data_IF_774315855146
#
_entry.id   IF_774315855146
#
_cell.length_a   1.000
_cell.length_b   1.000
_cell.length_c   1.000
_cell.angle_alpha   90.00
_cell.angle_beta   90.00
_cell.angle_gamma   90.00
#
_symmetry.space_group_name_H-M   'P 1'
#
loop_
_entity.id
_entity.type
_entity.pdbx_description
1 polymer ?
#
# COMPACT_ATOMS: atom_id res chain seq x y z
N UNK A 1 -44.12 2.53 60.07
CA UNK A 1 -43.47 3.67 58.99
C UNK A 1 -42.08 2.63 58.64
N UNK A 2 -42.39 2.36 57.63
CA UNK A 2 -40.90 1.35 57.04
C UNK A 2 -40.26 2.44 56.15
N UNK A 3 -39.04 2.55 56.41
CA UNK A 3 -37.82 2.98 56.16
C UNK A 3 -37.03 2.11 55.12
N UNK A 4 -37.19 2.31 53.58
CA UNK A 4 -36.21 1.43 52.68
C UNK A 4 -35.06 2.32 52.70
N UNK A 5 -34.00 1.47 53.15
CA UNK A 5 -32.54 1.83 53.01
C UNK A 5 -32.37 1.33 51.26
N UNK A 6 -31.82 1.70 50.25
CA UNK A 6 -31.05 0.93 49.16
C UNK A 6 -29.22 0.97 49.56
N UNK A 7 -28.96 0.10 49.59
CA UNK A 7 -27.04 0.46 49.43
C UNK A 7 -26.55 0.23 47.94
N UNK A 8 -26.03 0.63 47.36
CA UNK A 8 -24.82 0.35 46.02
C UNK A 8 -25.15 0.34 44.94
N UNK A 9 -25.48 1.58 44.10
CA UNK A 9 -24.62 1.50 43.08
C UNK A 9 -23.71 2.28 42.40
N UNK A 10 -22.63 2.07 43.27
CA UNK A 10 -21.42 3.00 43.05
C UNK A 10 -19.93 1.56 42.92
N UNK A 11 -20.14 0.86 42.15
CA UNK A 11 -18.66 0.10 41.82
C UNK A 11 -18.62 -0.78 40.86
N UNK A 12 -19.68 -1.21 39.59
CA UNK A 12 -19.32 -1.74 38.42
C UNK A 12 -18.87 -0.75 37.20
N UNK A 13 -18.74 -0.04 37.50
CA UNK A 13 -18.37 0.87 36.02
C UNK A 13 -17.04 1.31 36.07
N UNK A 14 -15.86 1.30 36.64
CA UNK A 14 -14.29 1.28 36.81
C UNK A 14 -13.56 0.54 35.85
N UNK A 15 -13.85 -0.99 36.05
CA UNK A 15 -13.30 -1.98 35.71
C UNK A 15 -13.84 -1.86 34.40
N UNK A 16 -14.76 -1.68 33.68
CA UNK A 16 -15.23 -1.96 32.14
C UNK A 16 -14.09 -1.32 31.14
N UNK A 17 -13.56 0.19 32.01
CA UNK A 17 -13.29 1.68 31.22
C UNK A 17 -11.85 1.52 30.84
N UNK A 18 -10.98 0.19 31.47
CA UNK A 18 -9.60 0.20 31.24
C UNK A 18 -9.22 -1.13 29.87
N UNK A 19 -10.16 -1.08 29.72
CA UNK A 19 -9.90 -2.15 28.51
C UNK A 19 -9.48 -1.85 26.99
N UNK A 20 -10.59 -0.27 27.23
CA UNK A 20 -10.52 0.44 25.80
C UNK A 20 -9.54 0.50 25.44
N UNK A 21 -8.46 0.97 25.98
CA UNK A 21 -7.25 1.38 25.40
C UNK A 21 -5.85 0.93 25.49
N UNK A 22 -6.03 -0.56 25.11
CA UNK A 22 -4.77 -1.40 25.10
C UNK A 22 -4.40 -1.22 23.94
N UNK A 23 -2.95 -0.78 23.36
CA UNK A 23 -2.01 -0.63 22.06
C UNK A 23 -1.04 -1.08 22.73
N UNK A 24 -0.75 -1.94 23.66
CA UNK A 24 0.33 -2.96 24.05
C UNK A 24 -0.31 -4.08 24.83
N UNK A 25 0.54 -5.10 24.03
CA UNK A 25 0.58 -6.24 24.11
C UNK A 25 1.46 -7.39 24.64
N UNK A 26 1.58 -8.30 25.08
CA UNK A 26 2.76 -9.39 25.12
C UNK A 26 3.51 -9.46 24.26
N UNK A 27 4.65 -9.94 24.46
CA UNK A 27 5.66 -10.08 22.92
C UNK A 27 6.39 -12.04 23.56
N UNK A 28 5.79 -12.50 22.46
CA UNK A 28 5.80 -14.01 22.80
C UNK A 28 7.55 -14.22 22.12
N UNK A 29 8.56 -15.11 22.61
CA UNK A 29 9.14 -15.05 22.21
C UNK A 29 9.22 -16.60 21.19
N UNK A 30 9.74 -16.29 20.07
CA UNK A 30 9.70 -17.40 19.18
C UNK A 30 10.90 -17.81 18.29
N UNK A 31 10.20 -19.10 18.01
CA UNK A 31 11.97 -19.88 18.06
C UNK A 31 11.68 -20.11 16.16
N UNK A 32 12.88 -18.66 15.53
CA UNK A 32 13.26 -18.59 14.42
C UNK A 32 14.25 -18.87 13.85
N UNK A 33 14.33 -19.47 12.62
CA UNK A 33 15.12 -20.39 11.90
C UNK A 33 15.91 -19.44 10.73
N UNK A 34 16.54 -18.64 10.97
CA UNK A 34 16.76 -18.06 9.28
C UNK A 34 17.51 -19.36 8.43
N UNK A 35 17.48 -19.09 7.22
CA UNK A 35 17.82 -19.56 6.03
C UNK A 35 18.79 -18.95 5.31
N UNK A 36 19.48 -19.30 4.54
CA UNK A 36 20.61 -18.36 3.11
C UNK A 36 19.47 -18.44 2.30
N UNK A 37 19.13 -17.09 1.55
CA UNK A 37 18.34 -16.74 0.81
C UNK A 37 18.91 -16.02 -0.43
N UNK A 38 17.92 -15.62 -1.37
CA UNK A 38 18.55 -14.56 -2.15
C UNK A 38 18.55 -13.32 -1.54
N UNK A 39 19.59 -12.02 -1.65
CA UNK A 39 19.32 -11.16 -1.43
C UNK A 39 18.20 -10.11 -2.38
N UNK A 40 18.58 -11.05 -4.12
CA UNK A 40 18.11 -10.36 -5.08
C UNK A 40 16.55 -10.43 -5.17
N UNK A 41 15.95 -11.94 -4.31
CA UNK A 41 14.73 -12.33 -4.08
C UNK A 41 14.10 -11.47 -3.13
N UNK A 42 14.91 -11.10 -1.95
CA UNK A 42 14.39 -10.32 -0.93
C UNK A 42 14.54 -9.18 -0.99
N UNK A 43 15.45 -8.30 -2.18
CA UNK A 43 14.98 -7.09 -2.61
C UNK A 43 13.60 -6.97 -3.45
N UNK A 44 13.15 -7.99 -3.95
CA UNK A 44 11.96 -7.72 -4.94
C UNK A 44 10.71 -8.16 -3.93
N UNK A 45 10.69 -9.16 -2.86
CA UNK A 45 9.59 -9.51 -1.98
C UNK A 45 9.72 -8.04 -0.98
N UNK A 46 10.98 -7.85 -0.92
CA UNK A 46 10.32 -6.32 0.22
C UNK A 46 9.29 -5.31 -0.61
N UNK A 47 10.39 -5.11 -2.05
CA UNK A 47 9.70 -4.32 -2.40
C UNK A 47 7.95 -4.37 -2.94
N UNK A 48 7.49 -5.56 -3.34
CA UNK A 48 6.32 -5.89 -3.59
C UNK A 48 5.44 -5.87 -2.27
N UNK A 49 6.04 -5.93 -0.96
CA UNK A 49 5.23 -6.02 0.17
C UNK A 49 5.14 -5.20 1.58
N UNK A 50 6.58 -4.51 1.46
CA UNK A 50 6.71 -3.48 1.80
C UNK A 50 7.04 -2.07 1.35
N UNK A 51 7.29 -2.23 0.28
CA UNK A 51 7.56 -0.77 -0.52
C UNK A 51 6.41 0.08 -0.70
N UNK A 52 5.02 -0.36 -1.24
CA UNK A 52 3.71 0.70 -1.01
C UNK A 52 3.89 1.26 -0.18
N UNK A 53 3.85 1.07 1.75
CA UNK A 53 4.17 1.68 2.71
C UNK A 53 5.48 2.16 2.87
N UNK A 54 6.81 1.41 2.90
CA UNK A 54 7.88 1.73 3.48
C UNK A 54 8.96 2.34 2.20
N UNK A 55 8.49 2.53 1.55
CA UNK A 55 9.82 2.49 0.28
C UNK A 55 9.54 4.52 0.16
N UNK A 56 10.55 5.09 0.39
CA UNK A 56 10.64 6.71 0.06
C UNK A 56 11.18 6.82 -0.93
N UNK A 57 10.75 7.72 -2.29
CA UNK A 57 11.47 7.76 -3.40
C UNK A 57 11.74 8.70 -3.75
N UNK A 58 11.58 9.57 -2.55
CA UNK A 58 12.40 10.91 -2.73
C UNK A 58 13.52 10.50 -2.16
N UNK A 59 13.89 9.78 -0.98
CA UNK A 59 15.26 9.66 -0.30
C UNK A 59 16.03 8.20 -0.97
N UNK A 60 15.11 7.44 -2.04
CA UNK A 60 15.45 6.28 -2.61
C UNK A 60 16.07 4.99 -1.59
N UNK A 61 15.33 5.23 -0.43
CA UNK A 61 15.57 4.48 0.64
C UNK A 61 14.29 3.90 1.46
N UNK A 62 14.69 2.85 2.40
CA UNK A 62 13.30 2.13 3.22
C UNK A 62 13.12 3.37 4.54
N UNK A 63 13.25 4.65 4.71
CA UNK A 63 13.46 5.30 5.28
C UNK A 63 11.70 5.66 6.12
N UNK A 64 11.14 5.08 5.15
CA UNK A 64 9.14 5.31 5.51
C UNK A 64 8.76 6.84 4.87
N UNK A 65 7.41 7.01 5.21
CA UNK A 65 7.03 8.07 4.50
C UNK A 65 5.79 8.24 5.51
N UNK A 66 5.18 9.77 5.00
CA UNK A 66 3.79 9.84 5.33
C UNK A 66 2.75 8.89 4.76
N UNK A 67 1.33 8.38 5.13
CA UNK A 67 0.47 7.63 3.67
C UNK A 67 -0.19 8.72 3.61
N UNK A 68 -0.47 9.41 2.77
CA UNK A 68 -1.35 10.54 2.40
C UNK A 68 -2.62 9.99 2.27
N UNK A 69 -2.84 8.69 1.46
CA UNK A 69 -4.10 7.82 1.02
C UNK A 69 -4.98 7.23 2.17
N UNK A 70 -4.28 7.59 3.71
CA UNK A 70 -4.71 7.30 4.85
C UNK A 70 -6.11 8.07 5.17
N UNK A 71 -7.39 7.40 5.49
CA UNK A 71 -8.87 8.07 5.85
C UNK A 71 -8.71 8.90 7.11
N UNK A 72 -9.27 10.11 6.50
CA UNK A 72 -9.25 11.32 8.17
C UNK A 72 -9.77 10.81 9.24
N UNK A 73 -10.63 10.17 9.35
CA UNK A 73 -11.20 9.10 10.67
C UNK A 73 -10.10 8.78 11.27
N UNK A 74 -8.90 8.18 10.59
CA UNK A 74 -7.88 7.54 11.26
C UNK A 74 -7.08 8.35 11.81
N UNK A 75 -6.47 9.13 11.37
CA UNK A 75 -5.76 10.41 11.49
C UNK A 75 -4.56 10.82 10.33
N UNK A 76 -3.62 10.66 10.98
CA UNK A 76 -1.64 11.14 10.25
C UNK A 76 -1.06 9.52 10.42
N UNK A 77 -1.12 8.99 9.33
CA UNK A 77 -0.40 7.57 9.48
C UNK A 77 1.02 7.49 8.86
N UNK A 78 1.99 7.23 9.63
CA UNK A 78 3.48 7.18 8.93
C UNK A 78 3.86 5.76 8.82
N UNK A 79 4.81 5.01 7.97
CA UNK A 79 5.28 4.17 7.39
C UNK A 79 6.71 4.12 8.26
N UNK A 80 6.97 3.04 9.12
CA UNK A 80 8.22 3.11 9.79
C UNK A 80 9.59 3.17 9.20
N UNK A 81 10.45 3.69 9.32
CA UNK A 81 11.46 3.45 8.98
C UNK A 81 12.30 1.93 9.13
N UNK A 82 12.72 1.22 8.02
CA UNK A 82 13.18 0.35 8.25
C UNK A 82 14.26 -0.09 7.48
N UNK A 83 15.11 0.65 7.44
CA UNK A 83 16.72 0.80 7.62
C UNK A 83 17.50 0.21 8.27
N UNK A 84 18.30 -0.43 8.36
CA UNK A 84 19.68 -0.56 9.50
C UNK A 84 20.09 0.00 10.69
N UNK A 85 19.22 1.39 10.56
CA UNK A 85 19.96 2.42 11.63
C UNK A 85 19.36 1.65 12.77
N UNK A 86 20.01 2.24 13.97
CA UNK A 86 19.89 1.21 15.39
C UNK A 86 19.23 2.02 16.20
N UNK A 87 18.58 2.90 16.04
CA UNK A 87 17.64 3.84 16.55
C UNK A 87 16.24 4.40 15.82
N UNK A 88 16.74 5.03 14.87
CA UNK A 88 15.45 5.55 14.03
C UNK A 88 14.97 4.40 12.94
N UNK A 89 15.57 3.19 13.15
CA UNK A 89 15.61 2.25 12.06
C UNK A 89 15.39 0.61 12.53
N UNK A 90 15.68 -0.36 11.94
CA UNK A 90 15.47 -2.26 12.79
C UNK A 90 16.89 -2.33 12.96
N UNK A 91 17.92 -1.83 13.05
CA UNK A 91 19.31 -2.09 13.08
C UNK A 91 19.58 -2.85 14.52
N UNK A 92 18.37 -2.32 15.68
CA UNK A 92 18.49 -3.17 16.73
C UNK A 92 17.55 -4.32 16.70
N UNK A 93 17.11 -4.52 15.99
CA UNK A 93 15.65 -5.67 15.89
C UNK A 93 16.30 -7.12 15.20
N UNK A 94 16.58 -7.76 16.61
CA UNK A 94 16.76 -9.29 16.24
C UNK A 94 15.64 -9.87 14.72
N UNK A 95 16.04 -11.21 14.28
CA UNK A 95 15.36 -11.39 12.79
C UNK A 95 14.15 -12.50 14.27
N UNK A 96 14.15 -13.18 14.71
CA UNK A 96 12.59 -13.14 15.75
C UNK A 96 11.68 -12.06 15.89
N UNK A 97 12.60 -11.20 16.55
CA UNK A 97 11.29 -10.27 17.11
C UNK A 97 10.45 -9.52 15.62
N UNK A 98 11.62 -9.43 14.48
CA UNK A 98 10.78 -8.97 13.09
C UNK A 98 10.10 -9.91 12.21
N UNK A 99 10.20 -11.18 12.71
CA UNK A 99 9.19 -12.35 12.36
C UNK A 99 8.15 -12.02 12.98
N UNK A 100 8.18 -11.96 14.49
CA UNK A 100 7.04 -11.80 14.98
C UNK A 100 6.01 -10.32 14.47
N UNK A 101 6.71 -9.37 14.45
CA UNK A 101 6.19 -8.24 14.00
C UNK A 101 5.40 -8.44 12.71
N UNK A 102 6.38 -8.74 11.70
CA UNK A 102 5.54 -9.33 10.39
C UNK A 102 4.44 -10.36 10.66
N UNK A 103 4.08 -10.68 11.67
CA UNK A 103 3.20 -11.71 11.57
C UNK A 103 2.00 -11.50 12.44
N UNK A 104 2.38 -11.19 13.36
CA UNK A 104 1.39 -10.43 14.42
C UNK A 104 0.97 -8.91 14.29
N UNK A 105 2.01 -8.16 14.24
CA UNK A 105 1.47 -6.75 14.50
C UNK A 105 2.06 -6.27 15.71
N UNK A 106 2.62 -7.11 16.18
CA UNK A 106 3.30 -6.60 17.78
C UNK A 106 4.58 -6.15 17.43
N UNK A 107 5.47 -5.21 17.87
CA UNK A 107 6.76 -5.09 18.15
C UNK A 107 7.13 -5.58 19.30
N UNK A 108 8.45 -5.02 19.08
CA UNK A 108 9.56 -5.66 20.47
C UNK A 108 9.07 -5.10 21.54
N UNK A 109 8.48 -3.90 21.62
CA UNK A 109 7.82 -3.61 23.07
C UNK A 109 6.77 -3.47 22.76
N UNK A 110 5.62 -4.24 22.94
CA UNK A 110 4.55 -4.68 22.55
C UNK A 110 3.20 -4.05 21.84
N UNK A 111 3.98 -3.06 21.50
CA UNK A 111 3.56 -1.94 20.41
C UNK A 111 2.55 -2.29 19.37
N UNK A 112 1.14 -2.37 19.55
CA UNK A 112 0.31 -2.87 18.30
C UNK A 112 0.63 -1.82 16.86
N UNK A 113 1.01 -2.44 15.65
CA UNK A 113 1.17 -1.83 14.43
C UNK A 113 -0.25 -2.38 13.65
N UNK A 114 -1.19 -2.33 13.18
CA UNK A 114 -2.59 -2.63 12.81
C UNK A 114 -2.28 -2.88 11.37
N UNK A 115 -1.59 -2.21 10.41
CA UNK A 115 -1.39 -2.08 9.37
C UNK A 115 -0.02 -3.02 8.50
N UNK A 116 0.80 -3.79 9.49
CA UNK A 116 1.62 -4.64 9.28
C UNK A 116 1.46 -5.88 9.63
N UNK A 117 0.45 -5.99 9.87
CA UNK A 117 0.00 -7.85 9.86
C UNK A 117 0.35 -8.83 8.34
N UNK A 118 0.84 -9.49 8.68
CA UNK A 118 0.68 -10.98 7.72
C UNK A 118 0.96 -12.22 8.19
N UNK A 119 -0.55 -12.36 8.52
CA UNK A 119 -0.08 -13.77 9.55
C UNK A 119 0.38 -15.41 8.53
N UNK A 120 -0.79 -14.94 7.13
CA UNK A 120 -0.21 -15.96 6.71
C UNK A 120 1.17 -16.59 5.59
N UNK A 121 2.09 -14.95 5.50
CA UNK A 121 3.18 -15.04 4.76
C UNK A 121 4.11 -16.30 5.02
N UNK A 122 4.66 -16.91 4.14
CA UNK A 122 5.38 -18.02 4.36
C UNK A 122 6.94 -18.16 4.91
N UNK A 123 7.02 -19.38 5.50
CA UNK A 123 8.33 -18.89 6.21
C UNK A 123 9.54 -18.41 6.05
N UNK A 124 9.71 -18.97 4.06
CA UNK A 124 10.61 -18.59 2.89
C UNK A 124 10.47 -17.54 2.36
N UNK A 125 9.39 -16.47 2.26
CA UNK A 125 9.46 -15.68 2.49
C UNK A 125 9.54 -14.68 3.17
N UNK A 126 9.40 -14.97 3.78
CA UNK A 126 9.38 -13.83 5.57
C UNK A 126 11.58 -14.16 5.64
N UNK A 127 12.00 -15.67 5.73
CA UNK A 127 13.11 -15.20 5.47
C UNK A 127 13.87 -14.23 4.29
N UNK A 128 12.96 -14.80 3.25
CA UNK A 128 13.81 -14.28 1.90
C UNK A 128 14.30 -12.29 2.55
N UNK A 129 12.81 -11.88 3.08
CA UNK A 129 12.23 -10.20 3.29
C UNK A 129 13.56 -9.83 4.52
N UNK A 130 13.68 -10.47 5.45
CA UNK A 130 14.38 -10.59 6.63
C UNK A 130 15.95 -10.58 6.48
N UNK A 131 16.17 -11.29 5.65
CA UNK A 131 17.47 -11.32 5.05
C UNK A 131 17.93 -10.04 4.42
N UNK A 132 17.38 -9.78 3.52
CA UNK A 132 17.52 -8.62 2.65
C UNK A 132 17.38 -7.18 3.37
N UNK A 133 16.37 -6.87 4.74
CA UNK A 133 16.39 -5.81 5.42
C UNK A 133 17.09 -5.82 6.13
N UNK A 134 18.29 -7.08 6.23
CA UNK A 134 19.78 -7.07 7.32
C UNK A 134 20.70 -7.01 6.63
N UNK A 135 21.09 -6.68 5.16
CA UNK A 135 21.75 -6.96 4.26
C UNK A 135 22.31 -5.54 4.09
N UNK A 136 23.74 -5.56 3.11
CA UNK A 136 24.51 -4.21 2.48
C UNK A 136 23.80 -3.58 1.73
N UNK A 137 22.34 -3.91 1.07
CA UNK A 137 21.79 -3.08 0.19
C UNK A 137 21.58 -1.76 0.11
N UNK A 138 21.91 -0.68 -0.83
CA UNK A 138 21.64 0.48 -0.44
C UNK A 138 20.30 0.97 -0.18
N UNK A 139 19.16 0.41 -0.44
CA UNK A 139 17.88 0.83 -0.04
C UNK A 139 18.19 0.60 1.37
N UNK A 140 18.43 -0.58 2.13
CA UNK A 140 18.58 -0.98 3.74
C UNK A 140 19.40 -0.22 4.43
N UNK A 141 20.32 0.47 3.50
CA UNK A 141 22.12 1.03 4.61
C UNK A 141 20.61 2.12 5.55
N UNK A 142 21.43 1.82 6.87
CA UNK A 142 21.29 2.86 7.53
C UNK A 142 20.95 4.17 7.44
N UNK A 143 19.90 4.78 7.79
CA UNK A 143 19.36 5.93 7.45
C UNK A 143 18.77 6.66 8.68
N UNK A 144 19.15 7.89 9.16
CA UNK A 144 18.95 8.33 10.54
C UNK A 144 17.29 9.17 10.22
N UNK A 145 16.76 9.29 9.12
CA UNK A 145 16.04 10.43 8.31
C UNK A 145 14.45 9.86 9.79
N UNK A 146 13.90 10.23 10.10
CA UNK A 146 12.15 10.62 10.08
C UNK A 146 11.48 10.80 9.58
N UNK A 147 10.53 9.90 9.42
CA UNK A 147 9.45 9.30 8.60
C UNK A 147 8.01 10.45 9.20
N UNK A 148 8.48 11.02 10.60
CA UNK A 148 7.42 11.34 11.50
C UNK A 148 6.68 10.17 12.30
N UNK A 149 5.71 10.59 12.99
CA UNK A 149 4.92 9.80 14.15
C UNK A 149 3.64 9.66 14.11
N UNK A 150 2.96 8.33 13.84
CA UNK A 150 1.72 8.40 13.56
C UNK A 150 0.70 8.95 14.74
N UNK A 151 -0.02 9.87 14.50
CA UNK A 151 -1.25 10.21 15.55
C UNK A 151 -2.68 10.08 14.72
N UNK A 152 -3.12 9.04 15.80
CA UNK A 152 -4.23 8.59 15.86
C UNK A 152 -5.75 9.63 16.20
N UNK A 153 -6.40 10.08 15.45
CA UNK A 153 -7.84 10.92 16.00
C UNK A 153 -8.70 9.64 16.86
N UNK A 154 -9.18 10.75 17.95
CA UNK A 154 -9.82 9.47 18.78
C UNK A 154 -10.63 8.42 18.22
N UNK A 155 -11.55 8.86 17.12
CA UNK A 155 -12.00 7.58 16.64
C UNK A 155 -11.37 6.62 16.47
N UNK A 156 -10.24 6.79 15.59
CA UNK A 156 -8.86 6.06 15.02
C UNK A 156 -8.35 5.09 15.86
N UNK A 157 -7.89 6.10 17.22
CA UNK A 157 -7.76 5.08 18.30
C UNK A 157 -8.58 4.21 19.24
N UNK A 158 -10.18 4.74 18.72
CA UNK A 158 -10.78 3.94 19.26
C UNK A 158 -11.09 2.62 18.42
N UNK A 159 -10.94 2.49 17.37
CA UNK A 159 -10.98 1.54 15.78
C UNK A 159 -9.86 0.68 16.24
N UNK A 160 -8.85 0.91 16.36
CA UNK A 160 -7.18 0.64 16.59
C UNK A 160 -7.57 -0.66 17.98
N UNK A 161 -7.91 -0.24 19.11
CA UNK A 161 -7.60 -0.83 20.14
C UNK A 161 -9.19 -1.97 20.20
N UNK A 162 -9.91 -1.94 19.56
CA UNK A 162 -10.72 -2.75 19.04
C UNK A 162 -10.11 -4.14 18.43
N UNK A 163 -9.01 -4.15 17.70
CA UNK A 163 -8.29 -4.62 17.09
C UNK A 163 -7.26 -5.84 17.83
N UNK A 164 -8.03 -6.85 17.88
CA UNK A 164 -6.75 -8.05 18.62
C UNK A 164 -5.66 -8.70 18.12
N UNK A 165 -4.59 -8.63 18.43
CA UNK A 165 -3.34 -9.06 17.86
C UNK A 165 -3.66 -11.19 17.56
N UNK A 166 -2.81 -11.05 16.54
CA UNK A 166 -3.14 -12.24 16.14
C UNK A 166 -2.17 -13.27 17.02
N UNK A 167 -2.11 -14.38 16.84
CA UNK A 167 -1.26 -15.12 17.61
C UNK A 167 -0.40 -15.59 16.51
N UNK A 168 0.95 -16.35 16.93
CA UNK A 168 1.87 -16.70 16.16
C UNK A 168 1.09 -17.32 15.34
N UNK A 169 1.83 -18.03 14.38
CA UNK A 169 1.20 -18.89 13.58
C UNK A 169 2.36 -20.33 14.19
N UNK A 170 1.35 -21.18 14.41
CA UNK A 170 1.93 -22.68 15.15
C UNK A 170 2.61 -23.73 14.01
N UNK A 171 1.95 -23.61 12.66
CA UNK A 171 2.74 -24.05 11.48
C UNK A 171 2.94 -23.47 10.60
N UNK A 172 3.43 -24.03 9.42
CA UNK A 172 3.99 -23.38 8.60
C UNK A 172 3.29 -22.55 7.62
N UNK A 173 3.14 -21.02 7.26
CA UNK A 173 2.48 -20.54 6.81
C UNK A 173 2.47 -20.94 5.27
N UNK A 174 1.40 -20.83 4.57
CA UNK A 174 0.80 -21.30 3.26
C UNK A 174 2.33 -21.45 2.63
N UNK A 175 2.71 -22.37 2.05
CA UNK A 175 3.53 -22.83 1.62
C UNK A 175 3.54 -22.21 -0.34
N UNK A 176 4.26 -21.68 -0.84
CA UNK A 176 4.15 -20.98 -2.46
C UNK A 176 3.92 -23.21 -3.01
N UNK A 177 2.79 -22.83 -3.53
CA UNK A 177 2.31 -23.90 -4.41
C UNK A 177 2.34 -24.08 -5.67
N UNK A 178 2.62 -25.14 -5.88
CA UNK A 178 2.96 -25.60 -7.04
C UNK A 178 1.64 -24.90 -8.19
N UNK A 179 0.34 -25.60 -7.34
CA UNK A 179 -0.73 -25.09 -8.00
C UNK A 179 -1.29 -23.59 -8.01
N UNK A 180 -1.00 -23.65 -9.15
CA UNK A 180 -1.71 -21.45 -9.73
C UNK A 180 -2.70 -21.06 -9.41
N UNK A 181 -3.73 -21.26 -8.24
CA UNK A 181 -4.85 -21.06 -7.92
C UNK A 181 -4.05 -20.51 -6.63
N UNK A 182 -3.59 -21.43 -6.00
CA UNK A 182 -3.21 -21.33 -4.64
C UNK A 182 -1.92 -20.96 -4.64
N UNK A 183 -0.97 -20.81 -5.54
CA UNK A 183 0.16 -19.55 -5.68
C UNK A 183 -1.01 -18.23 -5.93
N UNK A 184 -1.78 -17.65 -6.73
CA UNK A 184 -2.53 -17.07 -6.30
C UNK A 184 -3.31 -15.99 -5.79
N UNK A 185 -3.91 -17.26 -4.39
CA UNK A 185 -4.02 -17.21 -3.25
C UNK A 185 -3.10 -16.54 -2.03
N UNK A 186 -2.27 -17.08 -2.48
CA UNK A 186 -0.87 -16.37 -1.42
C UNK A 186 -0.70 -15.22 -1.62
N UNK A 187 -0.25 -14.85 -3.01
CA UNK A 187 0.20 -13.38 -3.80
C UNK A 187 -1.25 -12.38 -3.36
N UNK A 188 -2.58 -12.48 -3.71
CA UNK A 188 -3.37 -12.00 -3.09
C UNK A 188 -3.75 -11.62 -1.68
N UNK A 189 -3.33 -12.55 -1.04
CA UNK A 189 -3.45 -11.86 0.58
C UNK A 189 -1.89 -10.98 0.82
N UNK A 190 -0.58 -12.23 0.60
CA UNK A 190 0.59 -10.84 0.89
C UNK A 190 0.87 -9.55 0.17
N UNK A 191 0.00 -9.15 -0.73
CA UNK A 191 0.39 -8.29 -2.00
C UNK A 191 -0.84 -7.66 -0.65
N UNK A 192 -1.54 -7.75 0.12
CA UNK A 192 -2.86 -7.23 0.85
C UNK A 192 -3.88 -6.79 -0.15
N UNK A 193 -4.65 -7.46 -1.40
CA UNK A 193 -5.19 -6.80 -2.25
C UNK A 193 -6.54 -6.48 -1.25
N UNK A 194 -7.00 -7.15 -0.94
CA UNK A 194 -8.31 -7.61 0.34
C UNK A 194 -8.45 -6.33 1.13
N UNK A 195 -7.16 -5.97 1.62
CA UNK A 195 -7.45 -4.58 2.25
C UNK A 195 -8.19 -3.58 2.06
N UNK A 196 -7.87 -3.28 0.47
CA UNK A 196 -8.62 -2.02 0.00
C UNK A 196 -9.60 -2.39 -1.32
N UNK A 197 -9.72 -3.91 -1.51
CA UNK A 197 -10.92 -4.16 -2.24
C UNK A 197 -11.76 -5.42 -1.91
N UNK A 198 -11.64 -4.58 0.31
CA UNK A 198 -13.03 -5.53 0.62
C UNK A 198 -14.05 -4.46 0.74
N UNK A 199 -15.14 -4.49 1.10
CA UNK A 199 -16.36 -3.75 1.51
C UNK A 199 -15.87 -2.11 2.60
N UNK A 200 -15.04 -2.64 3.04
CA UNK A 200 -14.81 -1.63 4.25
C UNK A 200 -13.47 -2.11 5.08
N UNK A 201 -12.39 -1.04 5.66
CA UNK A 201 -11.30 -1.71 6.21
C UNK A 201 -11.76 -2.21 7.50
N UNK A 202 -12.83 -1.56 8.44
CA UNK A 202 -13.02 -2.11 9.68
C UNK A 202 -13.96 -3.43 9.27
N UNK A 203 -14.38 -3.80 7.97
CA UNK A 203 -14.78 -5.60 8.10
C UNK A 203 -13.95 -6.00 7.72
N UNK A 204 -12.49 -5.94 7.56
CA UNK A 204 -11.68 -6.87 7.49
C UNK A 204 -11.35 -8.22 8.22
N UNK A 205 -11.22 -9.77 7.80
CA UNK A 205 -10.67 -10.58 8.77
C UNK A 205 -9.05 -10.56 7.96
N UNK A 206 -8.34 -10.16 8.53
CA UNK A 206 -6.94 -10.17 8.41
C UNK A 206 -6.07 -11.49 8.63
N UNK A 207 -6.68 -12.51 9.86
CA UNK A 207 -6.19 -14.14 9.93
C UNK A 207 -7.02 -14.86 8.61
N UNK A 208 -7.80 -14.51 7.68
CA UNK A 208 -8.68 -15.23 7.17
C UNK A 208 -9.66 -14.55 6.00
N UNK A 209 -8.58 -13.53 5.40
CA UNK A 209 -9.11 -12.58 4.42
C UNK A 209 -10.26 -13.04 3.80
N UNK A 210 -11.16 -14.24 2.97
CA UNK A 210 -11.46 -14.54 2.66
C UNK A 210 -13.39 -14.46 3.04
N UNK A 211 -13.27 -14.31 4.43
CA UNK A 211 -14.25 -13.60 5.82
C UNK A 211 -14.20 -12.66 5.44
N UNK A 212 -13.34 -11.63 4.81
CA UNK A 212 -14.04 -10.04 5.08
C UNK A 212 -15.21 -10.00 4.19
N UNK A 213 -16.12 -9.10 4.67
CA UNK A 213 -17.24 -8.61 4.16
C UNK A 213 -16.84 -8.16 2.75
N UNK A 214 -17.77 -8.45 1.81
CA UNK A 214 -17.65 -8.23 0.35
C UNK A 214 -16.12 -8.19 0.16
N UNK A 215 -15.18 -9.58 0.45
CA UNK A 215 -13.93 -10.06 -0.17
C UNK A 215 -13.87 -9.86 -1.67
N UNK A 216 -12.95 -9.08 -1.95
CA UNK A 216 -12.60 -8.41 -3.22
C UNK A 216 -13.86 -7.37 -4.06
N UNK A 217 -14.91 -7.57 -3.64
CA UNK A 217 -16.23 -6.88 -4.10
C UNK A 217 -15.95 -5.28 -4.18
N UNK A 218 -14.72 -4.46 -3.65
CA UNK A 218 -14.53 -3.22 -3.31
C UNK A 218 -15.52 -2.53 -2.92
N UNK A 219 -15.48 -0.97 -2.45
CA UNK A 219 -16.09 -0.18 -1.83
C UNK A 219 -15.67 0.28 -0.75
N UNK A 220 -14.27 0.08 -0.92
CA UNK A 220 -13.65 0.93 1.04
C UNK A 220 -13.12 2.21 0.34
N UNK A 221 -13.46 3.00 1.57
CA UNK A 221 -13.12 4.43 1.31
C UNK A 221 -11.78 5.06 1.54
N UNK A 222 -11.13 5.65 0.65
CA UNK A 222 -9.76 6.29 0.89
C UNK A 222 -9.47 7.41 0.29
N UNK A 223 -8.51 8.49 0.81
CA UNK A 223 -8.18 9.40 0.11
C UNK A 223 -7.84 9.46 -1.24
N UNK A 224 -8.51 9.67 -2.28
CA UNK A 224 -7.90 9.99 -3.25
C UNK A 224 -6.82 10.93 -4.20
N UNK A 225 -6.22 11.29 -4.80
CA UNK A 225 -5.36 11.98 -5.05
C UNK A 225 -5.91 13.29 -5.47
N UNK A 226 -6.99 14.18 -5.45
CA UNK A 226 -7.49 15.02 -4.96
C UNK A 226 -7.96 15.47 -3.57
N UNK A 227 -7.26 14.81 -2.76
CA UNK A 227 -8.06 14.45 -1.30
C UNK A 227 -9.59 14.31 -0.95
N UNK A 228 -10.26 14.26 -2.30
CA UNK A 228 -11.76 13.77 -2.13
C UNK A 228 -11.51 12.34 -1.68
N UNK A 229 -12.78 12.10 -1.30
CA UNK A 229 -13.17 10.38 -0.88
C UNK A 229 -12.93 9.47 -2.35
N UNK A 230 -12.41 8.49 -2.64
CA UNK A 230 -12.36 7.26 -3.47
C UNK A 230 -12.93 6.10 -3.14
N UNK A 231 -13.39 5.23 -4.01
CA UNK A 231 -13.83 3.78 -3.63
C UNK A 231 -13.16 2.82 -4.14
N UNK A 232 -12.04 1.96 -3.84
CA UNK A 232 -11.69 0.67 -4.29
C UNK A 232 -12.95 -0.03 -5.15
N UNK A 233 -12.31 -0.42 -6.57
CA UNK A 233 -13.23 -1.24 -7.48
C UNK A 233 -13.65 -2.17 -6.95
N UNK A 234 -14.61 -3.31 -7.75
CA UNK A 234 -14.56 -4.51 -7.12
C UNK A 234 -13.53 -5.56 -8.22
N UNK A 235 -13.14 -6.32 -8.00
CA UNK A 235 -12.44 -7.33 -8.52
C UNK A 235 -12.77 -8.51 -9.12
N UNK A 236 -13.94 -9.23 -8.37
CA UNK A 236 -14.35 -9.75 -8.56
C UNK A 236 -14.89 -10.39 -10.28
N UNK A 237 -14.94 -11.18 -10.69
CA UNK A 237 -15.58 -12.04 -11.63
C UNK A 237 -17.28 -11.58 -12.43
N UNK A 238 -17.41 -10.05 -11.83
CA UNK A 238 -18.98 -9.88 -11.90
C UNK A 238 -18.97 -8.87 -13.02
N UNK A 239 -20.15 -8.32 -14.19
CA UNK A 239 -20.21 -7.57 -14.77
C UNK A 239 -19.39 -5.83 -14.16
N UNK A 240 -20.26 -5.78 -12.84
CA UNK A 240 -19.84 -4.62 -12.30
C UNK A 240 -18.14 -4.65 -12.04
N UNK A 241 -17.50 -6.04 -12.15
CA UNK A 241 -15.94 -5.72 -11.85
C UNK A 241 -15.22 -6.10 -13.29
N UNK A 242 -14.50 -7.11 -12.89
CA UNK A 242 -13.47 -7.50 -14.10
C UNK A 242 -13.59 -8.38 -14.51
N UNK A 243 -15.18 -8.99 -15.03
CA UNK A 243 -15.43 -10.14 -15.60
C UNK A 243 -15.19 -9.82 -17.43
N UNK A 244 -14.71 -8.96 -17.70
CA UNK A 244 -14.54 -8.16 -19.30
C UNK A 244 -12.94 -7.98 -19.43
N UNK A 245 -12.26 -8.14 -18.07
CA UNK A 245 -10.92 -7.86 -18.64
C UNK A 245 -10.04 -8.84 -18.64
N UNK A 246 -8.92 -9.00 -19.32
CA UNK A 246 -8.10 -10.23 -20.05
C UNK A 246 -6.96 -10.13 -18.67
N UNK A 247 -6.04 -11.36 -19.21
CA UNK A 247 -4.95 -11.22 -18.16
C UNK A 247 -4.03 -10.47 -18.63
N UNK A 248 -4.12 -9.92 -19.61
CA UNK A 248 -2.75 -8.88 -20.18
C UNK A 248 -3.20 -7.61 -19.72
N UNK A 249 -5.04 -6.88 -19.63
CA UNK A 249 -5.16 -6.26 -18.65
C UNK A 249 -4.87 -6.07 -17.76
N UNK A 250 -5.14 -7.11 -16.80
CA UNK A 250 -4.69 -7.40 -15.33
C UNK A 250 -2.93 -7.16 -15.38
N UNK A 251 -2.22 -7.94 -15.83
CA UNK A 251 -0.89 -7.44 -16.18
C UNK A 251 -0.53 -5.84 -16.21
N UNK A 252 -1.16 -5.00 -17.19
CA UNK A 252 -0.77 -4.16 -17.36
C UNK A 252 -0.84 -3.16 -16.18
N UNK A 253 -2.44 -3.36 -15.63
CA UNK A 253 -3.07 -2.96 -14.54
C UNK A 253 -1.88 -2.73 -13.09
N UNK A 254 -1.38 -4.32 -12.58
CA UNK A 254 -0.55 -4.05 -12.18
C UNK A 254 0.79 -3.81 -11.44
N UNK A 255 1.05 -3.82 -13.40
CA UNK A 255 2.76 -3.27 -13.48
C UNK A 255 2.91 -2.48 -14.34
N UNK A 256 2.00 -1.95 -14.66
CA UNK A 256 2.13 -0.56 -15.73
C UNK A 256 1.29 0.48 -14.97
N UNK A 257 0.61 0.59 -14.57
CA UNK A 257 -0.76 0.70 -13.49
C UNK A 257 -1.33 1.91 -14.52
N UNK A 258 -2.14 1.10 -15.21
CA UNK A 258 -3.16 1.13 -16.49
C UNK A 258 -4.06 0.19 -16.63
N UNK A 259 -5.23 0.75 -17.04
CA UNK A 259 -6.18 -0.28 -16.76
C UNK A 259 -6.31 -0.35 -17.93
N UNK A 260 -7.29 -1.39 -18.58
CA UNK A 260 -8.13 -2.23 -19.80
C UNK A 260 -8.33 -1.02 -20.64
N UNK A 261 -8.74 0.27 -20.22
CA UNK A 261 -9.61 1.47 -20.82
C UNK A 261 -8.11 2.23 -21.11
N UNK A 262 -6.80 2.24 -21.22
CA UNK A 262 -5.57 3.19 -21.54
C UNK A 262 -6.12 4.00 -20.36
N UNK A 263 -6.52 4.26 -19.45
CA UNK A 263 -6.79 4.87 -18.55
C UNK A 263 -5.93 5.02 -17.12
N UNK A 264 -5.09 5.89 -16.79
CA UNK A 264 -4.24 5.55 -15.14
C UNK A 264 -5.12 5.28 -14.25
N UNK A 265 -4.18 4.26 -13.16
CA UNK A 265 -4.92 3.57 -12.17
C UNK A 265 -5.34 4.87 -11.24
N UNK A 266 -6.06 5.53 -10.71
CA UNK A 266 -5.88 6.21 -9.56
C UNK A 266 -5.64 5.89 -8.15
N UNK A 267 -4.47 6.92 -7.99
CA UNK A 267 -3.94 7.12 -6.15
C UNK A 267 -4.72 6.19 -5.26
N UNK A 268 -4.98 5.74 -4.00
CA UNK A 268 -4.08 5.41 -3.78
C UNK A 268 -2.98 3.99 -4.37
N UNK A 269 -3.55 3.53 -5.62
CA UNK A 269 -3.12 2.01 -6.31
C UNK A 269 -1.70 1.77 -6.06
N UNK A 270 -0.89 1.12 -5.52
CA UNK A 270 0.46 0.40 -5.81
C UNK A 270 0.69 -0.04 -7.39
N UNK A 271 2.13 0.48 -7.70
CA UNK A 271 2.51 -0.16 -8.97
C UNK A 271 3.21 -1.50 -8.19
N UNK A 272 2.89 -2.72 -8.83
CA UNK A 272 3.71 -3.74 -8.29
C UNK A 272 4.18 -4.47 -9.76
N UNK A 273 5.06 -3.70 -10.41
CA UNK A 273 6.26 -3.88 -11.24
C UNK A 273 7.48 -4.66 -11.14
N UNK A 274 7.57 -5.30 -10.19
CA UNK A 274 8.20 -6.29 -9.62
C UNK A 274 7.76 -7.85 -9.80
N UNK A 275 6.15 -8.01 -10.10
CA UNK A 275 5.60 -9.53 -9.99
C UNK A 275 6.13 -9.66 -11.25
N UNK A 276 6.34 -11.20 -11.53
CA UNK A 276 6.20 -11.96 -12.80
C UNK A 276 5.06 -12.19 -13.44
N UNK A 277 5.41 -12.54 -14.77
CA UNK A 277 4.42 -13.01 -15.44
C UNK A 277 3.50 -14.20 -14.92
N UNK A 278 4.17 -15.05 -14.33
CA UNK A 278 3.21 -16.19 -13.78
C UNK A 278 2.85 -15.81 -12.64
N UNK A 279 2.81 -14.91 -11.42
CA UNK A 279 2.88 -14.32 -10.59
C UNK A 279 1.18 -13.37 -11.06
N UNK A 280 1.38 -12.56 -12.08
CA UNK A 280 -0.21 -12.18 -12.17
C UNK A 280 -1.06 -13.23 -12.84
N UNK A 281 -0.83 -14.27 -14.05
CA UNK A 281 -1.21 -15.17 -14.15
C UNK A 281 -2.22 -16.23 -12.76
N UNK A 282 -0.80 -16.22 -11.86
CA UNK A 282 -1.53 -17.10 -10.77
C UNK A 282 -3.04 -15.82 -9.61
N UNK A 283 -2.60 -14.27 -9.97
CA UNK A 283 -3.25 -13.51 -9.46
C UNK A 283 -5.02 -13.80 -10.29
N UNK A 284 -4.65 -13.94 -11.64
CA UNK A 284 -5.76 -13.56 -12.40
C UNK A 284 -6.79 -14.61 -11.86
N UNK A 285 -6.05 -16.45 -12.18
CA UNK A 285 -6.85 -17.54 -11.66
C UNK A 285 -7.41 -17.43 -10.26
N UNK A 286 -6.80 -17.06 -9.66
CA UNK A 286 -7.65 -17.07 -8.51
C UNK A 286 -8.62 -16.01 -8.15
N UNK A 287 -8.32 -15.10 -8.62
CA UNK A 287 -9.53 -13.82 -8.72
C UNK A 287 -10.70 -14.10 -9.22
N UNK A 288 -10.72 -15.19 -10.87
CA UNK A 288 -11.59 -15.95 -11.60
C UNK A 288 -12.27 -16.94 -10.41
N UNK A 289 -11.43 -17.44 -9.84
CA UNK A 289 -12.34 -18.42 -8.72
C UNK A 289 -13.08 -17.85 -7.42
N UNK A 290 -13.02 -16.87 -7.31
CA UNK A 290 -13.95 -16.41 -6.49
C UNK A 290 -14.85 -16.38 -6.40
N UNK A 291 -15.79 -16.44 -5.48
CA UNK A 291 -17.98 -15.92 -6.06
C UNK A 291 -17.90 -14.56 -6.56
N UNK A 292 -18.67 -14.57 -7.85
CA UNK A 292 -18.77 -13.27 -8.14
C UNK A 292 -19.59 -12.08 -7.35
N UNK A 293 -19.30 -10.77 -7.37
CA UNK A 293 -20.08 -10.09 -6.32
C UNK A 293 -20.71 -8.95 -7.41
N UNK A 294 -21.88 -8.71 -7.44
CA UNK A 294 -22.58 -7.33 -7.72
C UNK A 294 -22.55 -6.27 -6.62
N UNK A 295 -21.44 -5.69 -7.15
CA UNK A 295 -21.49 -3.68 -6.61
C UNK A 295 -20.64 -3.33 -7.49
N UNK A 296 -22.00 -2.47 -7.78
CA UNK A 296 -21.37 -1.21 -8.71
C UNK A 296 -20.82 -0.04 -8.14
N UNK A 297 -19.36 0.19 -7.88
CA UNK A 297 -18.73 1.04 -7.03
C UNK A 297 -18.74 2.62 -8.57
N UNK A 298 -19.02 3.61 -7.73
CA UNK A 298 -18.96 4.60 -8.43
C UNK A 298 -17.88 5.27 -9.13
N UNK A 299 -17.36 5.24 -10.21
CA UNK A 299 -15.85 5.25 -10.22
C UNK A 299 -16.31 6.75 -11.48
N UNK A 300 -15.29 7.83 -10.97
CA UNK A 300 -14.83 8.75 -11.40
C UNK A 300 -14.55 8.61 -12.97
N UNK A 301 -15.28 9.12 -14.21
CA UNK A 301 -14.71 9.01 -15.21
C UNK A 301 -13.51 9.81 -15.83
N UNK A 302 -12.17 8.83 -15.69
CA UNK A 302 -11.01 10.08 -15.96
C UNK A 302 -10.43 10.74 -17.79
N UNK A 303 -11.74 10.25 -18.52
CA UNK A 303 -12.22 10.83 -19.39
C UNK A 303 -12.46 12.46 -19.35
N UNK A 304 -11.11 12.92 -19.34
CA UNK A 304 -11.37 14.77 -19.33
C UNK A 304 -11.57 15.16 -20.88
N UNK A 305 -13.12 15.15 -21.12
CA UNK A 305 -12.67 15.48 -23.11
C UNK A 305 -12.99 17.29 -23.03
N UNK A 306 -13.40 17.63 -22.53
CA UNK A 306 -13.25 19.16 -22.62
C UNK A 306 -13.08 20.16 -21.16
N UNK A 307 -12.47 21.17 -21.50
CA UNK A 307 -12.51 22.50 -20.37
C UNK A 307 -11.57 21.87 -18.61
N UNK A 308 -10.53 21.66 -19.36
CA UNK A 308 -9.52 21.04 -18.62
C UNK A 308 -7.79 21.80 -18.18
N UNK A 309 -7.94 22.31 -16.75
CA UNK A 309 -6.41 22.66 -16.24
C UNK A 309 -5.50 21.81 -16.37
N UNK A 310 -4.63 21.97 -16.42
CA UNK A 310 -3.03 21.38 -16.41
C UNK A 310 -2.69 20.56 -14.81
N UNK A 311 -3.84 20.81 -14.17
CA UNK A 311 -3.72 20.37 -13.01
C UNK A 311 -4.68 19.26 -12.60
N UNK A 312 -5.32 19.28 -13.26
CA UNK A 312 -6.90 18.06 -13.58
C UNK A 312 -6.10 17.45 -14.30
N UNK A 313 -5.17 17.43 -15.45
CA UNK A 313 -4.67 16.43 -16.54
C UNK A 313 -3.44 15.52 -15.56
N UNK A 314 -2.71 16.44 -14.58
CA UNK A 314 -1.54 16.06 -13.47
C UNK A 314 -1.97 15.32 -12.38
N UNK A 315 -3.80 15.34 -12.40
CA UNK A 315 -4.08 14.47 -11.27
C UNK A 315 -4.65 13.48 -11.40
N UNK A 316 -5.47 13.02 -13.16
CA UNK A 316 -5.84 12.36 -13.69
C UNK A 316 -5.66 11.44 -14.28
N UNK A 317 -4.30 11.37 -14.76
CA UNK A 317 -3.14 10.46 -15.48
C UNK A 317 -2.78 10.25 -14.08
N UNK A 318 -2.92 10.46 -12.87
CA UNK A 318 -2.12 9.79 -12.02
C UNK A 318 -0.51 10.41 -11.36
N UNK A 319 -0.29 11.66 -12.11
CA UNK A 319 1.08 11.60 -11.77
C UNK A 319 1.71 12.24 -10.91
N UNK A 320 0.62 12.79 -9.83
CA UNK A 320 1.23 13.02 -8.62
C UNK A 320 1.46 11.68 -7.75
N UNK A 321 1.10 10.33 -8.45
CA UNK A 321 1.29 9.42 -7.39
C UNK A 321 2.67 8.46 -7.12
N UNK A 322 3.52 9.18 -8.61
CA UNK A 322 4.98 9.71 -8.30
C UNK A 322 5.74 10.93 -8.27
N UNK A 323 4.85 11.87 -8.81
CA UNK A 323 5.65 13.24 -8.70
C UNK A 323 5.34 13.83 -7.35
N UNK A 324 4.41 13.48 -6.71
CA UNK A 324 3.61 14.31 -5.70
C UNK A 324 3.32 15.14 -6.12
N UNK A 325 1.80 16.35 -5.23
CA UNK A 325 1.46 16.84 -5.74
C UNK A 325 1.96 18.38 -5.68
N UNK A 326 3.11 18.66 -5.70
CA UNK A 326 4.47 19.83 -5.58
C UNK A 326 5.15 19.30 -6.88
N UNK A 327 5.61 17.93 -7.47
CA UNK A 327 6.27 17.63 -8.12
C UNK A 327 7.68 17.42 -7.75
N UNK A 328 7.96 17.09 -6.80
CA UNK A 328 9.43 16.68 -5.92
C UNK A 328 8.86 15.59 -5.43
N UNK A 329 7.57 14.16 -5.52
CA UNK A 329 8.31 13.60 -3.94
C UNK A 329 7.08 12.05 -4.85
N UNK A 330 7.56 11.13 -5.04
CA UNK A 330 8.94 10.85 -5.53
C UNK A 330 10.64 11.15 -6.26
N UNK A 331 9.72 11.16 -7.28
CA UNK A 331 10.53 11.44 -8.47
C UNK A 331 10.69 12.99 -8.85
N UNK A 332 11.27 13.61 -8.53
CA UNK A 332 11.72 15.21 -8.88
C UNK A 332 11.78 16.06 -10.29
N UNK A 333 10.70 16.69 -10.47
CA UNK A 333 10.66 17.22 -11.86
C UNK A 333 11.14 18.55 -12.10
N UNK A 334 11.57 19.28 -11.03
CA UNK A 334 12.10 20.55 -10.95
C UNK A 334 13.16 20.59 -11.83
N UNK A 335 14.10 19.54 -11.77
CA UNK A 335 15.49 19.87 -12.74
C UNK A 335 14.81 19.29 -14.38
N UNK A 336 13.74 18.87 -14.60
CA UNK A 336 13.34 18.13 -15.93
C UNK A 336 13.25 19.36 -17.18
N UNK A 337 12.50 20.56 -16.85
CA UNK A 337 12.08 21.65 -17.31
C UNK A 337 13.21 22.56 -17.70
N UNK A 338 14.49 22.42 -16.50
CA UNK A 338 15.82 23.50 -17.02
C UNK A 338 16.69 22.38 -17.94
N UNK A 339 16.27 21.27 -17.92
CA UNK A 339 17.76 20.40 -18.79
C UNK A 339 16.71 20.37 -20.20
N UNK A 340 15.59 19.85 -20.44
CA UNK A 340 14.99 19.70 -21.86
C UNK A 340 13.53 20.38 -22.02
N UNK A 341 13.88 20.34 -23.95
CA UNK A 341 12.85 21.47 -24.48
C UNK A 341 10.69 20.72 -24.15
N UNK A 342 10.00 21.34 -24.57
CA UNK A 342 8.77 20.66 -24.46
C UNK A 342 8.08 19.63 -25.64
N UNK A 343 9.09 19.59 -26.66
CA UNK A 343 8.52 18.52 -27.52
C UNK A 343 9.85 17.15 -27.05
N UNK A 344 10.44 17.20 -26.14
CA UNK A 344 11.63 15.82 -25.72
C UNK A 344 10.58 16.09 -24.34
N UNK A 345 10.44 16.38 -23.45
CA UNK A 345 9.56 16.14 -22.57
C UNK A 345 7.90 15.17 -22.81
N UNK A 346 7.37 15.76 -24.31
CA UNK A 346 6.07 15.42 -24.71
C UNK A 346 6.84 14.13 -24.72
N UNK A 347 7.92 13.83 -25.84
CA UNK A 347 8.32 12.22 -26.24
C UNK A 347 8.54 11.52 -25.34
N UNK A 348 9.37 11.78 -24.00
CA UNK A 348 9.45 11.14 -22.74
C UNK A 348 8.85 10.63 -22.34
N UNK A 349 7.07 11.69 -21.91
CA UNK A 349 6.04 11.18 -20.94
C UNK A 349 5.67 10.37 -22.19
N UNK A 350 5.03 10.30 -23.36
CA UNK A 350 4.62 9.05 -24.53
C UNK A 350 5.06 8.01 -24.26
N UNK A 351 6.93 7.88 -24.22
CA UNK A 351 7.98 6.38 -24.50
C UNK A 351 9.15 6.87 -23.36
N UNK A 352 8.82 6.76 -22.03
CA UNK A 352 9.92 6.90 -21.35
C UNK A 352 11.25 6.15 -21.61
N UNK A 353 10.85 4.62 -21.96
CA UNK A 353 12.01 3.69 -22.03
C UNK A 353 12.43 3.88 -23.28
N UNK A 354 12.23 4.80 -24.61
CA UNK A 354 12.91 4.97 -25.25
C UNK A 354 14.37 6.14 -25.18
N UNK A 355 14.21 6.50 -23.71
CA UNK A 355 15.22 7.20 -23.11
C UNK A 355 16.25 6.22 -22.03
N UNK A 356 15.70 5.18 -22.00
CA UNK A 356 16.39 4.55 -21.33
C UNK A 356 16.03 4.17 -20.16
N UNK A 357 16.39 3.44 -19.06
CA UNK A 357 15.23 2.38 -17.81
C UNK A 357 15.02 3.65 -17.04
N UNK A 358 13.86 3.54 -17.06
CA UNK A 358 12.87 4.00 -16.29
C UNK A 358 11.71 3.41 -15.61
N UNK A 359 10.92 3.90 -14.21
CA UNK A 359 9.94 3.40 -13.92
C UNK A 359 8.71 3.99 -14.16
N UNK A 360 9.06 4.80 -14.91
CA UNK A 360 7.30 6.12 -15.44
C UNK A 360 6.90 5.41 -16.51
N UNK A 361 5.47 5.11 -16.36
CA UNK A 361 4.71 4.50 -17.53
C UNK A 361 4.57 5.22 -18.77
N UNK A 362 4.62 4.89 -19.86
CA UNK A 362 4.40 4.80 -21.61
C UNK A 362 2.94 5.63 -21.26
N UNK A 363 2.62 6.62 -21.29
CA UNK A 363 1.34 7.67 -22.01
C UNK A 363 1.10 7.70 -23.49
N UNK A 364 1.68 7.51 -24.48
CA UNK A 364 1.19 6.96 -25.66
C UNK A 364 0.25 5.94 -26.05
N UNK A 365 -0.69 6.97 -27.14
CA UNK A 365 -2.35 6.52 -26.84
C UNK A 365 -3.10 6.89 -25.44
N UNK A 366 -2.45 7.20 -24.61
CA UNK A 366 -3.58 7.83 -23.51
C UNK A 366 -3.82 8.85 -22.71
N UNK A 367 -3.07 9.37 -23.08
CA UNK A 367 -3.16 11.20 -23.10
C UNK A 367 -3.35 11.37 -24.87
N UNK A 368 -4.38 12.53 -24.96
CA UNK A 368 -5.06 12.91 -25.92
C UNK A 368 -3.81 13.84 -26.56
N UNK A 369 -3.49 13.71 -27.93
CA UNK A 369 -2.31 14.84 -28.37
C UNK A 369 -2.75 16.01 -28.17
N UNK A 370 -3.59 16.80 -27.95
CA UNK A 370 -4.46 17.48 -27.48
C UNK A 370 -3.95 18.50 -26.06
N UNK A 371 -3.85 17.51 -24.92
CA UNK A 371 -3.85 17.52 -23.87
C UNK A 371 -2.63 17.94 -23.46
N UNK A 372 -1.74 17.16 -24.17
CA UNK A 372 0.16 17.47 -23.41
C UNK A 372 0.44 18.92 -23.38
N UNK A 373 0.00 19.84 -24.63
CA UNK A 373 0.57 21.48 -24.07
C UNK A 373 -0.08 22.06 -23.02
N UNK A 374 -1.02 21.38 -22.47
CA UNK A 374 -1.70 22.10 -21.55
C UNK A 374 -1.18 21.18 -19.97
N UNK A 375 -0.90 19.90 -20.08
CA UNK A 375 -0.29 19.28 -19.06
C UNK A 375 1.37 19.71 -19.13
N UNK A 376 1.97 19.64 -20.00
CA UNK A 376 3.17 20.35 -19.92
C UNK A 376 3.17 22.13 -19.64
N UNK A 377 2.62 22.45 -19.90
CA UNK A 377 2.57 24.29 -18.81
C UNK A 377 2.57 24.29 -17.34
N UNK A 378 1.67 23.26 -16.78
CA UNK A 378 1.54 22.80 -15.38
C UNK A 378 2.77 22.11 -15.37
N UNK A 379 3.39 21.33 -15.39
CA UNK A 379 4.49 20.59 -15.03
C UNK A 379 5.84 21.86 -14.85
N UNK A 380 6.26 22.52 -15.96
CA UNK A 380 6.77 23.93 -15.63
C UNK A 380 6.43 24.81 -14.55
N UNK A 381 5.48 25.03 -14.66
CA UNK A 381 4.51 25.78 -13.31
C UNK A 381 5.24 24.76 -11.99
N UNK A 382 4.85 23.76 -11.88
CA UNK A 382 5.55 22.55 -10.93
C UNK A 382 6.93 23.03 -10.55
N UNK A 383 7.47 22.81 -11.34
CA UNK A 383 9.58 23.13 -11.48
C UNK A 383 9.72 24.47 -11.40
N UNK A 384 9.30 25.70 -11.49
CA UNK A 384 9.39 26.77 -11.39
C UNK A 384 9.23 27.52 -10.47
N UNK A 385 8.12 26.85 -9.79
CA UNK A 385 7.13 27.60 -8.25
C UNK A 385 8.80 27.64 -6.70
N UNK A 386 9.59 26.75 -7.38
CA UNK A 386 10.45 26.07 -6.49
C UNK A 386 11.93 25.91 -7.48
N UNK A 387 12.13 26.82 -7.89
CA UNK A 387 13.60 27.21 -8.19
C UNK A 387 14.47 27.54 -6.97
N UNK A 388 15.92 26.64 -6.63
CA UNK A 388 16.67 27.75 -5.64
C UNK A 388 17.00 29.38 -5.97
N UNK A 389 16.45 29.67 -5.13
CA UNK A 389 17.27 31.23 -5.40
C UNK A 389 18.87 31.03 -5.47
#
# INVERSE_FOLDING_TARGET
MRYFSFPGIFSLCCATLLTACKLYYPVEQITYKPAQVSITEGKRLTMLMCGPCHYNASTKDYSGKKLEDSPEMLGHIYASNITRHTEAGIGSYKASELAYLIRTGISRTGKLMPYMKRPNISDEDLNTIITYLQSDDTLVKASARNPGKTKYTPIGRFGISMSKPLPYPTQASMKLSANKISRGRYLVDNLACFHCHSKSYPSLNIAEPEKSKGYMGGGNRMKGADNKTIQSPNLTFHATGIANWTEEDLRKALQEGISKNNQALAFPMPLYSELTKDEVSSIYAYLKSIPPIDNNVKRKDTNLRDGYSGKELYTNYSCKSCHGTDGKSPFDLTQAFNKYDNETLKKYIQNPKAFGNTQMPAFENIIPEEQYPVLIQYLEMLGQTHAPE
#
